data_IF_102765209061
#
_entry.id   IF_102765209061
#
_cell.length_a   1.000
_cell.length_b   1.000
_cell.length_c   1.000
_cell.angle_alpha   90.00
_cell.angle_beta   90.00
_cell.angle_gamma   90.00
#
_symmetry.space_group_name_H-M   'P 1'
#
loop_
_entity.id
_entity.type
_entity.pdbx_description
1 polymer ?
#
# COMPACT_ATOMS: atom_id res chain seq x y z
N UNK A 1 13.48 27.08 -54.76
CA UNK A 1 14.79 27.17 -54.27
C UNK A 1 14.15 27.02 -52.44
N UNK A 2 13.97 26.17 -52.14
CA UNK A 2 14.38 25.71 -50.46
C UNK A 2 15.26 26.31 -49.87
N UNK A 3 15.09 27.58 -48.50
CA UNK A 3 16.73 28.53 -48.46
C UNK A 3 16.94 27.53 -47.24
N UNK A 4 18.06 27.54 -47.20
CA UNK A 4 18.82 26.83 -46.07
C UNK A 4 17.91 27.04 -45.06
N UNK A 5 17.83 28.23 -44.34
CA UNK A 5 16.77 28.44 -43.23
C UNK A 5 15.49 27.63 -43.05
N UNK A 6 14.63 27.57 -44.01
CA UNK A 6 13.45 26.89 -44.09
C UNK A 6 13.39 25.21 -44.06
N UNK A 7 15.28 24.30 -44.78
CA UNK A 7 15.38 23.56 -43.95
C UNK A 7 15.53 23.04 -42.41
N UNK A 8 16.13 23.85 -41.90
CA UNK A 8 16.91 24.10 -40.45
C UNK A 8 15.83 24.07 -39.76
N UNK A 9 14.35 25.13 -39.74
CA UNK A 9 13.60 25.25 -39.14
C UNK A 9 12.39 23.97 -39.06
N UNK A 10 12.43 23.58 -40.84
CA UNK A 10 11.53 21.83 -40.83
C UNK A 10 12.48 20.72 -39.74
N UNK A 11 13.50 21.04 -39.69
CA UNK A 11 14.18 19.92 -38.48
C UNK A 11 13.94 20.04 -37.82
N UNK A 12 14.19 21.04 -36.95
CA UNK A 12 13.88 21.22 -35.48
C UNK A 12 12.71 21.10 -35.29
N UNK A 13 11.46 21.60 -36.01
CA UNK A 13 10.19 21.17 -35.36
C UNK A 13 9.39 19.63 -36.12
N UNK A 14 10.43 18.95 -36.60
CA UNK A 14 10.51 17.62 -36.42
C UNK A 14 10.89 16.70 -35.31
N UNK A 15 12.19 17.44 -35.05
CA UNK A 15 12.64 17.13 -33.63
C UNK A 15 11.69 17.70 -32.58
N UNK A 16 11.54 18.61 -32.73
CA UNK A 16 10.08 18.48 -31.33
C UNK A 16 8.80 17.96 -31.34
N UNK A 17 8.47 17.13 -32.83
CA UNK A 17 7.26 16.32 -32.37
C UNK A 17 7.63 15.14 -31.94
N UNK A 18 9.01 14.49 -32.47
CA UNK A 18 9.26 13.41 -32.40
C UNK A 18 9.49 12.91 -30.24
N UNK A 19 10.05 14.45 -29.74
CA UNK A 19 10.36 14.20 -28.45
C UNK A 19 8.69 14.25 -27.65
N UNK A 20 7.71 15.02 -28.33
CA UNK A 20 6.61 14.75 -27.63
C UNK A 20 5.79 13.46 -27.80
N UNK A 21 6.09 12.72 -28.87
CA UNK A 21 5.13 11.50 -29.21
C UNK A 21 6.48 10.38 -28.35
N UNK A 22 7.78 10.70 -27.65
CA UNK A 22 8.17 9.72 -26.87
C UNK A 22 7.74 10.26 -25.43
N UNK A 23 7.08 11.06 -25.06
CA UNK A 23 6.63 11.33 -23.85
C UNK A 23 4.60 10.93 -23.71
N UNK A 24 4.82 11.13 -24.43
CA UNK A 24 2.73 10.56 -25.08
C UNK A 24 3.25 8.98 -24.50
N UNK A 25 3.14 9.02 -23.02
CA UNK A 25 3.43 7.76 -22.09
C UNK A 25 2.65 7.16 -21.12
N UNK A 26 1.55 7.74 -21.46
CA UNK A 26 0.34 7.51 -20.62
C UNK A 26 0.46 5.54 -20.05
N UNK A 27 0.61 4.66 -20.78
CA UNK A 27 1.09 3.77 -19.70
C UNK A 27 1.99 3.78 -18.91
N UNK A 28 3.31 4.32 -18.97
CA UNK A 28 4.58 3.84 -18.53
C UNK A 28 4.19 5.21 -17.37
N UNK A 29 3.51 6.26 -17.31
CA UNK A 29 2.70 7.20 -16.50
C UNK A 29 2.28 5.98 -15.15
N UNK A 30 1.51 5.50 -15.74
CA UNK A 30 0.59 4.28 -14.83
C UNK A 30 1.50 3.39 -14.43
N UNK A 31 2.56 2.77 -15.23
CA UNK A 31 3.42 2.26 -14.68
C UNK A 31 4.44 2.57 -13.34
N UNK A 32 4.66 3.92 -13.55
CA UNK A 32 5.75 4.27 -12.76
C UNK A 32 4.91 4.69 -11.64
N UNK A 33 3.23 4.84 -11.81
CA UNK A 33 2.82 5.21 -10.39
C UNK A 33 2.12 4.00 -9.80
N UNK A 34 2.51 2.88 -10.20
CA UNK A 34 2.12 1.64 -9.96
C UNK A 34 3.28 1.27 -8.53
N UNK A 35 4.91 1.63 -9.36
CA UNK A 35 5.69 0.95 -9.12
C UNK A 35 5.79 1.84 -7.77
N UNK A 36 5.47 3.05 -7.79
CA UNK A 36 5.44 3.97 -6.26
C UNK A 36 4.86 3.79 -5.43
N UNK A 37 3.62 3.36 -5.54
CA UNK A 37 2.65 2.50 -4.86
C UNK A 37 2.90 0.93 -4.31
N UNK A 38 3.61 0.31 -5.18
CA UNK A 38 4.23 -0.80 -4.59
C UNK A 38 5.13 -0.64 -2.91
N UNK A 39 5.85 0.60 -3.36
CA UNK A 39 6.96 0.54 -2.77
C UNK A 39 6.60 1.16 -0.97
N UNK A 40 4.88 1.29 -0.82
CA UNK A 40 4.40 1.75 0.13
C UNK A 40 4.01 0.63 1.00
N UNK A 41 3.59 -0.58 0.34
CA UNK A 41 2.83 -1.56 0.77
C UNK A 41 3.67 -2.00 1.71
N UNK A 42 4.88 -2.65 1.68
CA UNK A 42 5.57 -2.84 2.70
C UNK A 42 5.63 -2.22 4.21
N UNK A 43 6.16 -0.60 4.26
CA UNK A 43 5.91 0.28 5.55
C UNK A 43 4.45 0.24 6.00
N UNK A 44 3.69 0.14 5.24
CA UNK A 44 2.04 -0.03 5.33
C UNK A 44 1.58 -1.39 6.38
N UNK A 45 2.07 -2.29 5.59
CA UNK A 45 1.84 -3.79 6.30
C UNK A 45 2.16 -3.53 7.76
N UNK A 46 3.84 -3.56 7.75
CA UNK A 46 3.85 -3.16 9.22
C UNK A 46 3.63 -2.54 9.65
N UNK A 47 3.04 -1.34 9.93
CA UNK A 47 2.51 -0.27 10.38
C UNK A 47 0.90 -0.98 11.15
N UNK A 48 0.63 -1.72 9.90
CA UNK A 48 -1.10 -2.12 10.26
C UNK A 48 -0.95 -3.26 11.33
N UNK A 49 0.53 -3.78 11.18
CA UNK A 49 0.91 -5.00 12.61
C UNK A 49 0.98 -4.31 13.57
N UNK A 50 1.93 -3.10 13.42
CA UNK A 50 2.16 -2.47 15.22
C UNK A 50 0.91 -1.85 15.72
N UNK A 51 0.37 -1.61 15.05
CA UNK A 51 -1.32 -0.89 15.31
C UNK A 51 -2.17 -1.80 15.62
N UNK A 52 -2.25 -3.44 15.37
CA UNK A 52 -2.55 -4.56 15.75
C UNK A 52 -2.07 -5.11 16.92
N UNK A 53 -0.61 -5.12 16.82
CA UNK A 53 -0.13 -5.29 18.46
C UNK A 53 -0.70 -4.78 19.71
N UNK A 54 -0.68 -3.25 19.13
CA UNK A 54 -1.27 -2.17 20.35
C UNK A 54 -2.68 -2.24 20.96
N UNK A 55 -3.86 -2.45 20.02
CA UNK A 55 -4.94 -2.79 20.09
C UNK A 55 -5.12 -4.03 20.46
N UNK A 56 -4.50 -5.26 20.54
CA UNK A 56 -4.15 -6.28 20.88
C UNK A 56 -4.24 -6.63 22.33
N UNK A 57 -2.96 -5.50 22.49
CA UNK A 57 -2.76 -5.75 24.58
C UNK A 57 -3.70 -4.65 25.17
N UNK A 58 -4.27 -3.95 24.34
CA UNK A 58 -5.33 -2.91 25.20
C UNK A 58 -6.83 -4.13 25.03
N UNK A 59 -6.61 -4.98 24.07
CA UNK A 59 -8.03 -5.87 24.32
C UNK A 59 -7.94 -6.75 25.77
N UNK A 60 -6.48 -7.72 25.66
CA UNK A 60 -6.00 -8.34 26.63
C UNK A 60 -6.06 -7.94 28.03
N UNK A 61 -5.89 -6.57 28.29
CA UNK A 61 -6.04 -6.11 29.47
C UNK A 61 -7.34 -5.75 29.96
N UNK A 62 -8.40 -5.70 28.71
CA UNK A 62 -9.97 -5.59 29.17
C UNK A 62 -10.34 -7.24 29.32
N UNK A 63 -10.05 -8.58 28.73
CA UNK A 63 -10.22 -9.57 29.10
C UNK A 63 -10.06 -9.92 30.62
N UNK A 64 -8.39 -9.40 30.87
CA UNK A 64 -8.09 -9.74 31.88
C UNK A 64 -8.76 -9.37 33.14
N UNK A 65 -9.18 -7.86 33.04
CA UNK A 65 -9.82 -7.14 34.11
C UNK A 65 -11.64 -8.00 34.26
N UNK A 66 -11.96 -8.26 33.20
CA UNK A 66 -12.93 -9.39 33.69
C UNK A 66 -13.00 -10.73 34.17
N UNK A 67 -11.86 -11.37 34.09
CA UNK A 67 -11.71 -12.55 34.24
C UNK A 67 -11.43 -12.26 36.22
N UNK A 68 -10.73 -11.27 36.56
CA UNK A 68 -10.38 -10.87 37.64
C UNK A 68 -11.73 -10.91 38.56
N UNK A 69 -12.66 -10.27 37.71
CA UNK A 69 -14.34 -9.69 38.20
C UNK A 69 -15.12 -10.48 38.37
N UNK A 70 -14.50 -12.00 37.70
CA UNK A 70 -15.67 -13.41 38.00
C UNK A 70 -17.10 -13.06 37.38
N UNK A 71 -16.54 -12.65 35.69
CA UNK A 71 -18.18 -12.38 34.70
C UNK A 71 -17.66 -13.69 34.27
N UNK A 72 -18.67 -13.77 34.31
CA UNK A 72 -19.29 -15.46 33.58
C UNK A 72 -18.94 -15.54 32.41
N UNK A 73 -19.19 -14.84 31.37
CA UNK A 73 -18.80 -14.50 29.95
C UNK A 73 -17.86 -14.18 29.60
N UNK A 74 -16.41 -14.86 30.41
CA UNK A 74 -15.17 -14.66 30.19
C UNK A 74 -14.46 -15.55 29.12
N UNK A 75 -15.09 -16.85 28.96
CA UNK A 75 -14.48 -18.07 28.09
C UNK A 75 -14.80 -17.23 26.43
N UNK A 76 -16.26 -16.44 26.24
CA UNK A 76 -16.86 -15.97 25.30
C UNK A 76 -15.86 -14.58 24.85
N UNK A 77 -15.75 -13.69 25.70
CA UNK A 77 -14.70 -12.44 25.52
C UNK A 77 -13.38 -13.13 25.00
N UNK A 78 -12.97 -13.75 25.80
CA UNK A 78 -11.47 -14.51 25.27
C UNK A 78 -11.15 -15.24 23.86
N UNK A 79 -12.49 -15.82 23.80
CA UNK A 79 -12.36 -16.66 22.31
C UNK A 79 -12.81 -15.68 21.32
N UNK A 80 -13.65 -14.40 21.53
CA UNK A 80 -13.76 -13.40 20.41
C UNK A 80 -12.64 -12.49 20.55
N UNK A 81 -11.86 -12.02 21.42
CA UNK A 81 -10.65 -11.21 21.85
C UNK A 81 -9.38 -12.16 20.93
N UNK A 82 -8.94 -13.54 21.56
CA UNK A 82 -8.39 -14.31 20.56
C UNK A 82 -8.30 -14.21 18.97
N UNK A 83 -9.54 -14.62 18.83
CA UNK A 83 -9.89 -14.58 17.23
C UNK A 83 -9.49 -13.27 16.24
N UNK A 84 -9.85 -12.33 16.98
CA UNK A 84 -9.65 -10.98 17.06
C UNK A 84 -8.30 -10.66 16.52
N UNK A 85 -7.25 -11.06 17.67
CA UNK A 85 -5.84 -10.85 17.59
C UNK A 85 -5.36 -11.66 16.11
N UNK A 86 -5.95 -13.32 16.21
CA UNK A 86 -5.24 -14.29 15.23
C UNK A 86 -5.76 -13.11 13.59
N UNK A 87 -6.67 -12.71 12.95
CA UNK A 87 -7.61 -11.95 12.16
C UNK A 87 -6.71 -10.57 12.19
N UNK A 88 -6.11 -9.97 12.89
CA UNK A 88 -5.02 -8.72 12.84
C UNK A 88 -3.92 -9.05 12.26
N UNK A 89 -3.15 -10.28 12.56
CA UNK A 89 -1.64 -10.47 12.20
C UNK A 89 -1.95 -11.60 11.19
N UNK A 90 -3.06 -12.17 10.90
CA UNK A 90 -3.16 -12.79 9.56
C UNK A 90 -3.45 -11.57 8.27
N UNK A 91 -4.19 -10.23 8.74
CA UNK A 91 -4.51 -9.31 7.88
C UNK A 91 -3.09 -8.90 7.14
N UNK A 92 -1.68 -8.81 8.17
CA UNK A 92 -0.49 -7.96 7.70
C UNK A 92 0.23 -9.13 6.70
N UNK A 93 -0.02 -10.69 7.02
CA UNK A 93 0.89 -11.38 5.89
C UNK A 93 -0.18 -11.29 4.20
N UNK A 94 -1.90 -11.13 4.87
CA UNK A 94 -2.43 -11.32 3.40
C UNK A 94 -2.19 -9.90 2.52
N UNK A 95 -1.86 -8.42 3.08
CA UNK A 95 -1.55 -7.68 2.50
C UNK A 95 -0.13 -7.85 1.70
N UNK A 96 0.92 -8.62 2.25
CA UNK A 96 1.91 -8.89 1.82
C UNK A 96 2.22 -9.75 0.56
N UNK A 97 1.38 -10.76 0.82
CA UNK A 97 0.66 -12.00 0.01
C UNK A 97 -0.34 -11.20 -1.67
N UNK A 98 -0.85 -10.44 -1.44
CA UNK A 98 -1.88 -9.80 -2.17
C UNK A 98 -0.65 -9.26 -3.30
N UNK A 99 0.17 -8.29 -2.50
CA UNK A 99 0.91 -7.71 -3.68
C UNK A 99 2.36 -7.98 -3.85
N UNK A 100 2.50 -9.51 -3.53
CA UNK A 100 3.84 -10.04 -3.80
C UNK A 100 5.22 -10.00 -3.04
N UNK A 101 5.45 -9.01 -2.18
CA UNK A 101 6.31 -8.72 -1.07
C UNK A 101 6.30 -9.57 0.20
#
# INVERSE_FOLDING_TARGET
>A
MFNRTTKKISSALAMAIVSIAAHAQGVQGITAAESSLLTYVDPVASLCLVIGAVVGIIGGFRVYSKWNQGDQDINKELMGWLGSCIFLVLVSVVIKAFFGV
#
